data_IF_578061100247
#
_entry.id   IF_578061100247
#
_cell.length_a   1.000
_cell.length_b   1.000
_cell.length_c   1.000
_cell.angle_alpha   90.00
_cell.angle_beta   90.00
_cell.angle_gamma   90.00
#
_symmetry.space_group_name_H-M   'P 1'
#
loop_
_entity.id
_entity.type
_entity.pdbx_description
1 polymer ?
#
# COMPACT_ATOMS: atom_id res chain seq x y z
N UNK A 1 18.28 41.11 -1.20
CA UNK A 1 16.84 39.95 -1.39
C UNK A 1 16.61 39.04 -0.71
N UNK A 2 15.91 38.74 0.23
CA UNK A 2 15.57 37.53 0.94
C UNK A 2 14.40 36.74 -0.30
N UNK A 3 14.90 35.74 -0.98
CA UNK A 3 13.84 34.78 -1.81
C UNK A 3 13.04 33.61 -0.65
N UNK A 4 11.56 34.11 -0.39
CA UNK A 4 11.28 33.52 -0.06
C UNK A 4 10.89 31.72 -0.31
N UNK A 5 11.42 31.24 -0.08
CA UNK A 5 11.58 29.93 -0.28
C UNK A 5 9.90 29.27 -0.13
N UNK A 6 9.06 29.56 -0.95
CA UNK A 6 7.60 28.28 -1.17
C UNK A 6 8.04 27.08 -0.54
N UNK A 7 7.45 26.79 0.65
CA UNK A 7 7.39 25.34 1.12
C UNK A 7 6.09 24.55 0.56
N UNK A 8 6.39 24.15 -0.77
CA UNK A 8 5.51 23.23 -1.47
C UNK A 8 5.80 21.64 -1.24
N UNK A 9 5.76 21.47 -0.40
CA UNK A 9 6.16 19.64 -0.38
C UNK A 9 5.46 18.60 -1.43
N UNK A 10 4.87 19.55 -2.28
CA UNK A 10 3.83 19.37 -3.58
C UNK A 10 4.38 18.91 -4.46
N UNK A 11 4.75 17.80 -5.23
CA UNK A 11 4.87 17.66 -6.92
C UNK A 11 3.75 17.08 -7.64
N UNK A 12 3.48 17.20 -8.59
CA UNK A 12 2.59 17.38 -9.23
C UNK A 12 2.88 16.77 -10.96
N UNK A 13 2.84 15.21 -11.32
CA UNK A 13 3.62 15.08 -12.44
C UNK A 13 1.97 14.90 -13.39
N UNK A 14 2.40 15.00 -14.96
CA UNK A 14 1.77 14.68 -15.84
C UNK A 14 2.34 13.84 -16.70
N UNK A 15 1.11 12.37 -16.04
CA UNK A 15 0.92 11.42 -16.04
C UNK A 15 0.03 10.96 -17.93
N UNK A 16 0.08 11.97 -18.48
CA UNK A 16 -0.41 11.67 -20.04
C UNK A 16 0.20 10.61 -21.31
N UNK A 17 1.37 11.23 -21.07
CA UNK A 17 2.51 11.23 -22.26
C UNK A 17 3.51 10.55 -22.29
N UNK A 18 3.01 9.28 -21.39
CA UNK A 18 4.03 8.28 -21.07
C UNK A 18 3.75 6.50 -20.68
N UNK A 19 4.41 5.75 -20.62
CA UNK A 19 3.83 4.68 -19.83
C UNK A 19 3.63 4.92 -18.27
N UNK A 20 2.71 3.97 -17.69
CA UNK A 20 2.43 4.43 -16.31
C UNK A 20 3.11 3.88 -15.48
N UNK A 21 4.31 2.83 -15.65
CA UNK A 21 5.32 2.86 -14.97
C UNK A 21 6.37 3.42 -15.22
N UNK A 22 6.63 4.15 -16.49
CA UNK A 22 7.53 5.64 -16.50
C UNK A 22 7.24 6.77 -15.63
N UNK A 23 5.75 7.26 -15.26
CA UNK A 23 4.99 7.89 -14.80
C UNK A 23 4.93 7.73 -12.72
N UNK A 24 4.83 6.84 -12.78
CA UNK A 24 5.01 6.05 -11.14
C UNK A 24 7.08 5.73 -11.09
N UNK A 25 7.50 6.27 -11.66
CA UNK A 25 9.21 6.15 -11.49
C UNK A 25 9.42 7.86 -11.38
N UNK A 26 8.96 8.40 -12.17
CA UNK A 26 8.94 9.76 -11.88
C UNK A 26 8.93 10.33 -10.61
N UNK A 27 7.28 9.54 -10.04
CA UNK A 27 6.68 9.85 -9.17
C UNK A 27 7.74 9.87 -7.87
N UNK A 28 8.09 8.52 -7.53
CA UNK A 28 8.98 7.99 -7.05
C UNK A 28 10.09 8.77 -6.86
N UNK A 29 11.17 8.78 -7.93
CA UNK A 29 12.25 9.41 -8.00
C UNK A 29 12.27 10.95 -7.56
N UNK A 30 11.09 12.21 -7.58
CA UNK A 30 11.04 13.17 -7.19
C UNK A 30 11.01 13.22 -5.67
N UNK A 31 10.97 11.61 -4.72
CA UNK A 31 10.80 11.90 -3.04
C UNK A 31 12.52 11.09 -2.90
N UNK A 32 13.22 10.61 -4.00
CA UNK A 32 14.45 9.91 -3.80
C UNK A 32 14.19 7.97 -4.08
N UNK A 33 13.07 7.91 -4.76
CA UNK A 33 13.26 6.41 -5.02
C UNK A 33 12.69 5.78 -3.60
N UNK A 34 12.32 4.08 -4.31
CA UNK A 34 11.49 3.36 -3.13
C UNK A 34 12.73 2.85 -2.33
N UNK A 35 13.91 2.21 -2.98
CA UNK A 35 15.25 1.89 -2.46
C UNK A 35 16.03 2.97 -0.92
N UNK A 36 15.45 4.18 -1.03
CA UNK A 36 15.89 4.80 -0.62
C UNK A 36 15.05 4.80 1.57
N UNK A 37 14.03 4.01 1.33
CA UNK A 37 13.14 3.24 2.74
C UNK A 37 13.07 1.86 2.41
N UNK A 38 13.28 1.37 1.45
CA UNK A 38 13.21 -0.08 0.93
C UNK A 38 14.70 -0.52 0.85
N UNK A 39 15.28 -1.64 1.68
CA UNK A 39 16.22 -2.69 1.23
C UNK A 39 16.26 -3.65 0.98
N UNK A 40 16.85 -4.37 0.35
CA UNK A 40 16.92 -5.77 -0.09
C UNK A 40 16.96 -6.92 1.54
N UNK A 41 15.86 -7.39 1.49
CA UNK A 41 15.68 -8.24 2.67
C UNK A 41 14.22 -7.74 3.42
N UNK A 42 14.08 -6.60 3.55
CA UNK A 42 13.08 -5.50 4.26
C UNK A 42 11.73 -6.46 3.81
N UNK A 43 10.94 -6.40 5.02
CA UNK A 43 9.10 -6.90 4.69
C UNK A 43 8.50 -6.29 4.29
N UNK A 44 7.73 -6.05 2.95
CA UNK A 44 6.92 -4.91 2.70
C UNK A 44 5.45 -5.63 2.63
N UNK A 45 4.52 -4.96 3.16
CA UNK A 45 2.93 -4.74 3.14
C UNK A 45 2.70 -3.92 2.23
N UNK A 46 2.02 -4.06 1.38
CA UNK A 46 1.10 -3.30 0.66
C UNK A 46 -0.02 -3.38 0.76
N UNK A 47 -0.65 -2.42 0.70
CA UNK A 47 -2.12 -1.72 0.96
C UNK A 47 -2.92 -1.18 0.39
N UNK A 48 -3.60 -1.86 -0.87
CA UNK A 48 -4.27 -1.00 -1.45
C UNK A 48 -5.41 -0.35 -1.09
N UNK A 49 -6.51 -0.10 -1.73
CA UNK A 49 -8.13 0.24 -1.77
C UNK A 49 -8.73 -0.99 -2.21
N UNK A 50 -9.60 -2.26 -1.55
CA UNK A 50 -10.45 -3.18 -2.04
C UNK A 50 -11.35 -3.13 -1.05
N UNK A 51 -12.30 -2.12 -0.82
CA UNK A 51 -13.19 -2.09 0.12
C UNK A 51 -14.75 -2.66 -0.42
N UNK A 52 -14.64 -2.55 -1.76
CA UNK A 52 -16.00 -2.81 -2.08
C UNK A 52 -15.79 -3.41 -3.73
N UNK A 53 -16.94 -4.34 -4.28
CA UNK A 53 -15.88 -4.94 -5.52
C UNK A 53 -16.66 -4.42 -6.76
N UNK A 54 -16.53 -2.68 -6.39
CA UNK A 54 -16.70 -1.43 -7.54
C UNK A 54 -15.73 -1.32 -8.18
N UNK A 55 -15.43 -1.30 -9.35
CA UNK A 55 -13.82 -0.85 -10.08
C UNK A 55 -13.28 0.23 -10.10
N UNK A 56 -12.75 0.32 -10.27
CA UNK A 56 -11.74 2.27 -10.91
C UNK A 56 -12.44 2.50 -11.58
N UNK A 57 -12.72 3.92 -10.80
CA UNK A 57 -12.33 4.40 -9.91
C UNK A 57 -12.33 4.41 -8.33
N UNK A 58 -13.91 3.66 -8.20
CA UNK A 58 -13.68 3.30 -6.85
C UNK A 58 -13.20 2.17 -5.69
N UNK A 59 -12.05 1.61 -6.38
CA UNK A 59 -11.40 0.52 -6.08
C UNK A 59 -9.70 1.26 -6.65
N UNK A 60 -8.86 0.72 -6.04
CA UNK A 60 -7.87 0.76 -6.69
C UNK A 60 -7.37 0.10 -7.95
N UNK A 61 -6.69 0.44 -8.93
CA UNK A 61 -6.63 0.45 -10.15
C UNK A 61 -5.68 -0.89 -10.56
N UNK A 62 -5.92 -2.12 -10.59
CA UNK A 62 -5.55 -3.60 -11.07
C UNK A 62 -4.17 -2.87 -11.80
N UNK A 63 -3.93 -1.81 -12.86
CA UNK A 63 -2.52 -1.75 -13.95
C UNK A 63 -1.88 -1.24 -12.77
N UNK A 64 -2.03 0.04 -12.19
CA UNK A 64 -1.08 0.57 -11.03
C UNK A 64 -0.66 -0.15 -9.91
N UNK A 65 -1.63 -0.81 -9.30
CA UNK A 65 -1.09 -1.74 -8.25
C UNK A 65 -0.12 -2.94 -8.60
N UNK A 66 -0.69 -3.53 -9.66
CA UNK A 66 0.92 -4.25 -10.33
C UNK A 66 1.81 -3.98 -10.50
N UNK A 67 1.99 -2.78 -11.03
CA UNK A 67 3.35 -1.84 -11.47
C UNK A 67 3.68 -1.62 -10.37
N UNK A 68 2.99 -1.50 -9.77
CA UNK A 68 4.07 -0.94 -7.92
C UNK A 68 4.14 -1.98 -7.02
N UNK A 69 3.78 -3.19 -7.43
CA UNK A 69 4.22 -4.52 -6.82
C UNK A 69 5.33 -4.68 -7.71
N UNK A 70 5.66 -4.41 -8.76
CA UNK A 70 7.01 -4.71 -9.19
C UNK A 70 7.71 -4.57 -9.34
N UNK A 71 7.73 -2.93 -9.37
CA UNK A 71 8.79 -1.70 -8.41
C UNK A 71 9.25 -2.30 -6.85
N UNK A 72 8.33 -2.74 -6.25
CA UNK A 72 9.05 -3.05 -5.21
C UNK A 72 9.49 -4.27 -5.39
N UNK A 73 9.05 -5.59 -5.77
CA UNK A 73 9.86 -6.98 -6.56
C UNK A 73 11.29 -6.59 -6.77
N UNK A 74 11.51 -5.56 -7.60
CA UNK A 74 12.67 -5.08 -8.34
C UNK A 74 14.05 -5.16 -7.02
N UNK A 75 13.45 -4.63 -5.65
CA UNK A 75 14.18 -4.39 -4.80
C UNK A 75 14.36 -5.06 -3.57
N UNK A 76 13.11 -6.15 -3.29
CA UNK A 76 12.97 -7.25 -1.71
C UNK A 76 11.99 -8.71 -2.38
N UNK A 77 12.44 -9.60 -2.46
CA UNK A 77 11.58 -10.45 -2.60
C UNK A 77 10.02 -10.84 -1.12
N UNK A 78 10.23 -10.21 0.12
CA UNK A 78 9.44 -10.33 0.71
C UNK A 78 8.02 -9.14 0.94
N UNK A 79 7.28 -9.92 -0.31
CA UNK A 79 6.29 -8.63 -0.15
C UNK A 79 5.51 -9.26 0.02
N UNK A 80 3.98 -8.88 0.09
CA UNK A 80 2.79 -9.16 0.63
C UNK A 80 1.86 -8.60 0.67
N UNK A 81 0.49 -8.84 0.11
CA UNK A 81 -0.80 -7.60 0.07
C UNK A 81 -1.27 -8.06 1.49
N UNK A 82 -1.76 -6.95 2.20
CA UNK A 82 -2.79 -7.16 3.33
C UNK A 82 -3.79 -5.92 3.03
N UNK A 83 -5.32 -6.85 3.38
CA UNK A 83 -6.85 -6.08 2.79
C UNK A 83 -7.66 -6.16 3.38
N UNK A 84 -8.84 -5.25 3.95
CA UNK A 84 -9.86 -5.81 4.53
C UNK A 84 -10.67 -4.94 3.49
N UNK A 85 -11.65 -5.43 2.92
CA UNK A 85 -13.01 -4.99 2.47
C UNK A 85 -14.21 -4.54 3.64
N UNK A 86 -14.81 -3.85 3.08
CA UNK A 86 -16.14 -2.98 4.17
C UNK A 86 -17.05 -4.55 4.97
N UNK A 87 -17.42 -4.00 6.32
CA UNK A 87 -17.89 -4.95 7.02
C UNK A 87 -19.14 -5.70 6.43
N UNK A 88 -19.29 -7.06 6.44
CA UNK A 88 -19.74 -8.34 5.69
C UNK A 88 -19.90 -8.76 4.11
N UNK A 89 -18.27 -8.16 3.72
CA UNK A 89 -17.65 -8.68 2.04
C UNK A 89 -16.53 -9.25 2.92
N UNK A 90 -16.47 -10.28 1.89
CA UNK A 90 -14.91 -11.30 1.92
C UNK A 90 -13.91 -10.85 0.90
N UNK A 91 -12.65 -9.91 1.65
CA UNK A 91 -12.29 -9.16 0.82
C UNK A 91 -11.60 -10.23 -0.61
N UNK A 92 -10.83 -11.63 -0.15
CA UNK A 92 -10.65 -12.59 -1.17
C UNK A 92 -11.60 -12.26 -2.66
N UNK A 93 -13.13 -12.60 -2.35
CA UNK A 93 -13.77 -12.59 -2.88
C UNK A 93 -14.09 -10.93 -3.70
N UNK A 94 -14.01 -9.68 -2.86
CA UNK A 94 -13.78 -8.67 -3.42
C UNK A 94 -12.54 -8.63 -4.42
N UNK A 95 -11.74 -8.65 -4.40
CA UNK A 95 -10.46 -9.11 -4.99
C UNK A 95 -10.23 -10.06 -6.63
N UNK A 96 -10.65 -10.75 -6.48
CA UNK A 96 -10.89 -11.55 -7.17
C UNK A 96 -12.14 -11.77 -8.49
N UNK A 97 -13.00 -11.01 -7.93
CA UNK A 97 -13.76 -10.23 -9.00
C UNK A 97 -13.67 -8.69 -9.57
N UNK A 98 -12.60 -8.20 -9.09
CA UNK A 98 -11.38 -6.91 -9.94
C UNK A 98 -10.71 -7.69 -10.82
N UNK A 99 -9.75 -8.24 -10.10
CA UNK A 99 -8.16 -8.70 -11.18
C UNK A 99 -7.87 -10.44 -10.27
N UNK A 100 -8.48 -10.97 -10.29
CA UNK A 100 -8.84 -12.34 -9.74
C UNK A 100 -7.27 -13.34 -10.72
N UNK A 101 -7.53 -12.83 -11.77
CA UNK A 101 -6.61 -13.75 -12.90
C UNK A 101 -4.77 -13.28 -12.90
N UNK A 102 -4.74 -11.61 -12.62
CA UNK A 102 -3.82 -11.12 -12.65
C UNK A 102 -2.97 -11.76 -11.04
N UNK A 103 -3.93 -11.67 -9.93
CA UNK A 103 -3.65 -11.96 -8.96
C UNK A 103 -2.83 -12.65 -8.74
N UNK A 104 -3.73 -14.13 -8.83
CA UNK A 104 -3.00 -15.55 -9.25
C UNK A 104 -1.95 -15.36 -10.30
N UNK A 105 -1.21 -14.79 -11.09
CA UNK A 105 -0.30 -14.91 -11.94
C UNK A 105 0.85 -14.34 -11.15
N UNK A 106 0.62 -13.20 -10.49
CA UNK A 106 1.66 -12.28 -9.81
C UNK A 106 2.59 -13.24 -8.73
N UNK A 107 1.74 -13.92 -7.85
CA UNK A 107 1.99 -15.22 -6.87
C UNK A 107 2.65 -14.74 -5.45
N UNK A 108 1.99 -13.08 -5.40
CA UNK A 108 2.28 -12.42 -4.00
C UNK A 108 0.97 -12.77 -3.02
N UNK A 109 1.43 -13.33 -2.07
CA UNK A 109 1.03 -13.76 -0.74
C UNK A 109 -0.44 -12.74 -0.71
N UNK A 110 -1.55 -12.90 -0.19
CA UNK A 110 -2.44 -11.73 0.30
C UNK A 110 -2.70 -12.37 1.50
N UNK A 111 -2.98 -11.87 2.80
CA UNK A 111 -3.21 -11.19 3.57
C UNK A 111 -4.71 -10.45 3.87
N UNK A 112 -6.17 -11.11 4.65
CA UNK A 112 -7.08 -11.12 4.92
C UNK A 112 -7.56 -10.64 6.19
N UNK A 113 -8.68 -10.06 6.72
CA UNK A 113 -9.65 -10.33 7.58
C UNK A 113 -9.35 -11.83 8.68
N UNK A 114 -9.82 -12.61 7.29
CA UNK A 114 -9.61 -14.10 8.24
C UNK A 114 -8.25 -14.17 8.93
N UNK A 115 -7.23 -14.01 8.87
CA UNK A 115 -5.79 -14.13 9.07
C UNK A 115 -5.39 -13.29 9.90
N UNK A 116 -5.98 -11.91 10.25
CA UNK A 116 -6.12 -11.14 11.75
C UNK A 116 -6.56 -11.81 12.42
N UNK A 117 -4.70 -12.01 13.44
CA UNK A 117 -4.82 -11.98 14.91
C UNK A 117 -4.46 -10.60 15.20
N UNK A 118 -5.43 -9.74 16.18
CA UNK A 118 -5.66 -8.74 16.51
C UNK A 118 -4.92 -7.99 17.68
N UNK A 119 -3.81 -7.08 17.52
CA UNK A 119 -3.14 -6.44 18.88
C UNK A 119 -3.89 -5.06 19.28
N UNK A 120 -4.46 -5.07 20.52
CA UNK A 120 -4.84 -3.78 21.13
C UNK A 120 -3.95 -2.83 21.25
N UNK A 121 -3.46 -1.66 20.85
CA UNK A 121 -2.70 -0.79 21.16
C UNK A 121 -3.08 0.06 21.81
N UNK A 122 -2.95 0.80 22.99
CA UNK A 122 -3.47 1.50 24.38
C UNK A 122 -2.74 2.97 23.79
N UNK A 123 -3.00 3.45 22.81
CA UNK A 123 -2.54 4.64 22.41
C UNK A 123 -3.10 5.72 23.25
N UNK A 124 -3.83 6.04 24.41
CA UNK A 124 -4.03 6.63 25.26
C UNK A 124 -2.44 6.54 26.33
N UNK A 125 -1.36 5.30 26.44
CA UNK A 125 -0.82 5.55 27.35
C UNK A 125 0.66 6.13 26.00
N UNK A 126 0.40 6.42 24.98
CA UNK A 126 1.47 6.76 23.62
C UNK A 126 0.68 8.40 23.47
N UNK A 127 0.64 8.77 24.32
CA UNK A 127 -0.45 10.30 24.38
C UNK A 127 -1.19 10.53 23.34
N UNK A 128 -1.96 9.78 22.94
CA UNK A 128 -3.10 10.28 21.85
C UNK A 128 -4.23 10.96 22.53
N UNK A 129 -4.58 11.86 21.61
CA UNK A 129 -5.73 13.00 22.49
C UNK A 129 -6.77 12.74 22.27
N UNK A 130 -7.66 11.82 21.34
CA UNK A 130 -8.87 11.33 20.71
C UNK A 130 -8.95 9.85 20.72
N UNK A 131 -8.75 9.30 20.11
CA UNK A 131 -8.68 7.62 19.77
C UNK A 131 -7.54 7.11 21.27
N UNK A 132 -8.45 6.10 22.26
CA UNK A 132 -7.71 6.02 22.95
C UNK A 132 -6.88 4.65 23.12
N UNK A 133 -7.84 3.72 22.23
CA UNK A 133 -7.51 2.11 22.19
C UNK A 133 -7.99 1.85 20.75
N UNK A 134 -6.96 1.21 20.03
CA UNK A 134 -7.17 0.67 18.01
C UNK A 134 -6.91 -0.92 18.75
N UNK A 135 -7.71 -1.52 17.68
CA UNK A 135 -7.38 -2.66 17.25
C UNK A 135 -6.18 -2.94 15.95
N UNK A 136 -4.97 -3.44 15.65
CA UNK A 136 -4.72 -3.47 14.20
C UNK A 136 -4.00 -5.04 14.03
N UNK A 137 -4.13 -5.55 12.93
CA UNK A 137 -3.71 -6.75 12.50
C UNK A 137 -2.03 -6.86 13.36
N UNK A 138 -1.98 -7.93 13.82
CA UNK A 138 -0.62 -7.84 14.51
C UNK A 138 0.68 -7.96 13.72
N UNK A 139 0.21 -8.55 12.21
CA UNK A 139 1.18 -8.75 11.53
C UNK A 139 1.91 -6.98 10.54
N UNK A 140 0.96 -6.23 10.74
CA UNK A 140 1.46 -4.65 10.78
C UNK A 140 2.73 -3.87 11.94
N UNK A 141 2.47 -4.98 13.08
CA UNK A 141 3.13 -4.38 14.41
C UNK A 141 4.36 -4.79 14.36
N UNK A 142 4.25 -6.36 13.72
CA UNK A 142 5.52 -7.39 13.81
C UNK A 142 6.87 -6.99 13.30
N UNK A 143 7.01 -5.66 12.61
CA UNK A 143 8.05 -5.08 11.78
C UNK A 143 9.15 -5.40 12.53
N UNK A 144 10.15 -6.29 12.38
CA UNK A 144 11.56 -6.48 12.65
C UNK A 144 11.26 -7.39 14.48
N UNK A 145 11.95 -8.49 13.62
CA UNK A 145 12.49 -9.46 15.32
C UNK A 145 13.50 -9.23 14.70
#
# INVERSE_FOLDING_TARGET
>A
MQTTQTKNNVNIIDASSDSLSNDIEKALQMHGGLSKFISKGDQVLLKPNFNTGDPFPASSDPEFLLTVIQKVLDITSDVSIIESSTLRLKTEEVINGIMGAEFKELGVPLITEQDFKYKTIDLKALGAEYIKKVKFPQRILDTEA
#
